data_IF_935972243250
#
_entry.id   IF_935972243250
#
_cell.length_a   1.000
_cell.length_b   1.000
_cell.length_c   1.000
_cell.angle_alpha   90.00
_cell.angle_beta   90.00
_cell.angle_gamma   90.00
#
_symmetry.space_group_name_H-M   'P 1'
#
loop_
_entity.id
_entity.type
_entity.pdbx_description
1 polymer ?
#
# COMPACT_ATOMS: atom_id res chain seq x y z
N UNK A 1 25.24 -4.72 47.78
CA UNK A 1 25.74 -3.73 47.01
C UNK A 1 25.23 -4.62 45.53
N UNK A 2 24.25 -3.93 45.00
CA UNK A 2 24.63 -3.59 43.59
C UNK A 2 25.43 -3.95 42.31
N UNK A 3 25.28 -4.69 41.21
CA UNK A 3 25.39 -3.83 40.09
C UNK A 3 24.90 -5.11 39.22
N UNK A 4 23.72 -4.66 38.84
CA UNK A 4 23.09 -4.14 37.25
C UNK A 4 23.93 -4.82 36.20
N UNK A 5 23.39 -5.52 35.28
CA UNK A 5 22.97 -5.38 33.69
C UNK A 5 23.53 -6.23 32.81
N UNK A 6 23.30 -6.38 31.35
CA UNK A 6 22.32 -6.00 30.94
C UNK A 6 22.42 -7.19 29.73
N UNK A 7 20.88 -7.69 29.58
CA UNK A 7 20.29 -8.12 28.31
C UNK A 7 21.30 -7.83 27.21
N UNK A 8 21.99 -8.85 26.65
CA UNK A 8 22.10 -9.25 25.02
C UNK A 8 20.17 -9.36 24.40
N UNK A 9 19.91 -8.09 23.62
CA UNK A 9 19.28 -8.06 22.72
C UNK A 9 20.35 -8.55 21.22
N UNK A 10 20.01 -9.11 21.02
CA UNK A 10 20.55 -9.57 19.20
C UNK A 10 20.26 -8.54 18.22
N UNK A 11 21.12 -7.59 17.93
CA UNK A 11 20.56 -6.51 16.86
C UNK A 11 19.91 -7.22 15.59
N UNK A 12 19.10 -7.63 15.32
CA UNK A 12 18.27 -8.29 14.26
C UNK A 12 18.69 -7.30 12.92
N UNK A 13 18.94 -7.29 11.44
CA UNK A 13 18.90 -6.08 10.64
C UNK A 13 17.52 -5.51 10.62
N UNK A 14 17.09 -4.56 11.27
CA UNK A 14 15.80 -4.08 10.83
C UNK A 14 16.31 -2.88 9.60
N UNK A 15 15.83 -3.49 8.20
CA UNK A 15 14.59 -2.47 7.48
C UNK A 15 14.29 -3.01 6.32
N UNK A 16 13.34 -3.75 5.74
CA UNK A 16 12.42 -4.12 4.86
C UNK A 16 11.04 -5.40 5.18
N UNK A 17 10.81 -5.31 6.47
CA UNK A 17 10.01 -6.52 6.43
C UNK A 17 8.57 -5.81 7.48
N UNK A 18 8.64 -4.64 8.16
CA UNK A 18 8.16 -4.54 8.82
C UNK A 18 6.57 -4.19 8.18
N UNK A 19 5.01 -5.07 8.49
CA UNK A 19 3.65 -4.60 7.84
C UNK A 19 3.14 -3.53 8.08
N UNK A 20 3.39 -2.64 9.56
CA UNK A 20 2.77 -1.95 9.97
C UNK A 20 3.23 -0.49 9.02
N UNK A 21 4.80 -0.43 9.05
CA UNK A 21 5.21 0.56 8.26
C UNK A 21 5.01 0.72 6.82
N UNK A 22 4.75 -0.62 6.39
CA UNK A 22 4.35 -0.54 4.91
C UNK A 22 2.94 0.14 4.77
N UNK A 23 1.78 -0.38 5.79
CA UNK A 23 0.47 0.37 6.14
C UNK A 23 1.01 1.86 6.26
N UNK A 24 1.87 2.48 6.86
CA UNK A 24 2.31 3.54 7.22
C UNK A 24 2.14 4.64 6.12
N UNK A 25 2.73 3.97 5.13
CA UNK A 25 3.37 4.44 3.87
C UNK A 25 2.55 4.64 2.69
N UNK A 26 1.19 3.25 2.57
CA UNK A 26 0.27 3.43 2.00
C UNK A 26 -0.99 4.28 2.43
N UNK A 27 -0.72 4.46 3.84
CA UNK A 27 -1.88 5.83 4.56
C UNK A 27 -1.35 7.24 4.55
N UNK A 28 0.28 7.37 4.20
CA UNK A 28 0.72 8.30 3.51
C UNK A 28 0.68 9.05 2.28
N UNK A 29 0.68 7.76 1.52
CA UNK A 29 0.62 8.20 -0.40
C UNK A 29 -1.02 8.41 -0.38
N UNK A 30 -2.01 7.76 0.21
CA UNK A 30 -3.37 8.35 0.21
C UNK A 30 -3.79 9.77 0.91
N UNK A 31 -3.21 9.54 1.51
CA UNK A 31 -3.41 11.11 2.27
C UNK A 31 -2.98 12.54 1.61
N UNK A 32 -1.99 12.27 0.33
CA UNK A 32 -1.65 12.89 -0.37
C UNK A 32 -2.77 13.42 -1.26
N UNK A 33 -3.44 12.69 -1.92
CA UNK A 33 -4.54 13.05 -2.65
C UNK A 33 -5.91 11.76 -2.65
N UNK A 34 -6.78 11.54 -1.79
CA UNK A 34 -7.58 10.76 -0.94
C UNK A 34 -8.45 10.78 -1.92
N UNK A 35 -9.09 11.93 -2.83
CA UNK A 35 -10.20 11.91 -4.11
C UNK A 35 -9.49 11.42 -5.65
N UNK A 36 -8.62 11.42 -5.91
CA UNK A 36 -7.63 10.55 -6.53
C UNK A 36 -8.50 9.08 -7.06
N UNK A 37 -8.32 8.63 -8.71
CA UNK A 37 -8.00 7.08 -8.71
C UNK A 37 -6.99 6.90 -8.77
N UNK A 38 -6.48 5.66 -8.22
CA UNK A 38 -5.71 4.56 -7.95
C UNK A 38 -5.76 3.74 -8.89
N UNK A 39 -4.65 2.87 -9.44
CA UNK A 39 -4.31 1.83 -9.60
C UNK A 39 -3.80 0.77 -9.22
N UNK A 40 -3.36 -0.61 -8.98
CA UNK A 40 -2.47 -1.08 -8.73
C UNK A 40 -2.26 -2.18 -9.08
N UNK A 41 -0.98 -2.96 -9.84
CA UNK A 41 -0.76 -4.43 -10.04
C UNK A 41 0.27 -4.73 -9.72
N UNK A 42 0.27 -6.19 -9.59
CA UNK A 42 1.25 -7.27 -8.83
C UNK A 42 1.43 -8.41 -9.44
N UNK A 43 2.96 -8.56 -9.97
CA UNK A 43 3.08 -10.06 -10.76
C UNK A 43 2.69 -11.00 -9.71
N UNK A 44 2.14 -12.44 -10.37
CA UNK A 44 1.55 -13.45 -9.94
C UNK A 44 2.27 -13.99 -8.82
N UNK A 45 1.85 -14.14 -7.76
CA UNK A 45 2.67 -14.64 -6.02
C UNK A 45 3.73 -13.75 -5.74
N UNK A 46 3.75 -12.84 -5.71
CA UNK A 46 4.59 -11.67 -5.43
C UNK A 46 3.97 -11.42 -4.28
N UNK A 47 4.68 -11.38 -3.36
CA UNK A 47 4.96 -10.24 -1.69
C UNK A 47 5.01 -8.61 -2.01
N UNK A 48 4.75 -7.96 -2.99
CA UNK A 48 4.81 -6.73 -3.96
C UNK A 48 4.17 -6.47 -4.53
N UNK A 49 3.20 -5.20 -4.34
CA UNK A 49 2.62 -4.54 -5.62
C UNK A 49 2.65 -3.65 -5.28
N UNK A 50 2.39 -2.93 -7.15
CA UNK A 50 3.05 -1.47 -6.76
C UNK A 50 1.65 -0.68 -7.01
N UNK A 51 1.18 0.66 -6.40
CA UNK A 51 0.38 1.02 -6.31
C UNK A 51 0.79 2.53 -6.54
N UNK A 52 -0.11 2.83 -7.81
CA UNK A 52 0.35 4.46 -8.29
C UNK A 52 -1.23 5.17 -8.94
N UNK A 53 -0.78 6.85 -8.62
CA UNK A 53 -1.82 7.90 -8.77
C UNK A 53 -2.00 8.36 -9.80
N UNK A 54 -2.92 9.08 -10.82
CA UNK A 54 -2.77 10.00 -11.81
C UNK A 54 -2.35 11.59 -11.21
N UNK A 55 -1.41 11.75 -10.80
CA UNK A 55 -0.95 13.16 -10.52
C UNK A 55 -0.98 14.07 -11.30
N UNK A 56 -2.17 14.39 -12.19
CA UNK A 56 -2.46 15.72 -12.95
C UNK A 56 -0.89 16.18 -13.94
N UNK A 57 -0.82 17.33 -13.72
CA UNK A 57 0.19 17.87 -14.57
C UNK A 57 1.80 17.32 -14.37
N UNK A 58 2.08 16.41 -12.93
CA UNK A 58 3.43 15.75 -12.30
C UNK A 58 3.26 14.40 -13.15
N UNK A 59 2.75 14.08 -13.77
CA UNK A 59 2.56 12.37 -14.63
C UNK A 59 1.89 11.49 -13.63
N UNK A 60 2.31 10.12 -13.90
CA UNK A 60 1.40 9.12 -12.68
C UNK A 60 2.61 8.59 -12.07
N UNK A 61 2.46 8.61 -10.26
CA UNK A 61 3.09 8.90 -9.80
C UNK A 61 2.83 6.98 -9.06
N UNK A 62 4.20 6.59 -8.62
CA UNK A 62 4.03 5.31 -8.09
C UNK A 62 4.83 4.73 -7.31
N UNK A 63 4.29 3.88 -6.01
CA UNK A 63 4.96 3.45 -5.14
C UNK A 63 5.10 1.87 -5.04
N UNK A 64 6.05 1.01 -4.24
CA UNK A 64 5.88 -0.35 -4.21
C UNK A 64 6.01 -0.46 -2.68
N UNK A 65 4.70 -1.49 -2.48
CA UNK A 65 4.46 -2.01 -1.39
C UNK A 65 4.68 -3.42 -1.27
N UNK A 66 5.37 -3.69 -0.05
CA UNK A 66 5.30 -5.06 0.30
C UNK A 66 4.15 -5.59 1.05
N UNK A 67 3.12 -5.50 0.51
CA UNK A 67 1.64 -6.25 0.15
C UNK A 67 1.54 -7.07 -0.84
N UNK A 68 0.81 -7.90 -0.55
CA UNK A 68 0.46 -8.98 -2.06
C UNK A 68 -1.44 -8.40 -2.66
N UNK A 69 -1.25 -8.44 -3.96
CA UNK A 69 -2.32 -7.72 -4.32
C UNK A 69 -3.59 -7.77 -3.52
N UNK A 70 -3.83 -8.94 -2.68
CA UNK A 70 -4.94 -9.72 -1.70
C UNK A 70 -4.84 -8.26 -0.76
N UNK A 71 -3.79 -8.27 -0.19
CA UNK A 71 -3.61 -7.27 0.77
C UNK A 71 -4.20 -6.04 1.15
N UNK A 72 -3.19 -5.16 -0.24
CA UNK A 72 -3.67 -4.19 -0.84
C UNK A 72 -5.27 -3.99 -1.34
N UNK A 73 -5.69 -4.63 -2.06
CA UNK A 73 -6.99 -4.57 -2.16
C UNK A 73 -7.68 -4.74 -0.67
N UNK A 74 -7.74 -5.35 0.43
CA UNK A 74 -8.29 -5.18 1.55
C UNK A 74 -7.83 -3.93 2.14
N UNK A 75 -6.80 -3.48 2.08
CA UNK A 75 -6.55 -1.99 2.83
C UNK A 75 -7.15 -0.90 2.07
N UNK A 76 -7.17 -1.05 0.87
CA UNK A 76 -8.07 -0.06 0.01
C UNK A 76 -9.25 0.25 0.48
N UNK A 77 -10.33 -0.86 0.41
CA UNK A 77 -11.19 -0.85 0.45
C UNK A 77 -11.63 -0.31 2.00
N UNK A 78 -10.65 -0.55 3.03
CA UNK A 78 -10.57 -0.21 4.75
C UNK A 78 -10.32 0.92 4.64
N UNK A 79 -9.99 1.78 3.71
CA UNK A 79 -9.70 3.15 3.43
C UNK A 79 -10.77 3.62 2.63
N UNK A 80 -11.84 3.11 2.33
CA UNK A 80 -12.99 3.63 1.86
C UNK A 80 -13.01 3.40 0.24
N UNK A 81 -12.18 3.01 -0.34
CA UNK A 81 -11.94 2.66 -1.86
C UNK A 81 -12.70 1.57 -2.49
N UNK A 82 -13.67 1.94 -3.45
CA UNK A 82 -13.77 0.67 -4.06
C UNK A 82 -13.30 0.62 -5.33
N UNK A 83 -12.60 -1.26 -5.28
CA UNK A 83 -11.68 -1.63 -6.06
C UNK A 83 -12.07 -2.69 -7.24
N UNK A 84 -12.03 -2.13 -8.75
CA UNK A 84 -12.30 -3.43 -9.55
C UNK A 84 -11.17 -3.69 -10.33
N UNK A 85 -11.42 -4.71 -11.00
CA UNK A 85 -10.72 -4.68 -12.10
C UNK A 85 -11.64 -4.11 -13.94
N UNK A 86 -11.11 -3.52 -14.58
CA UNK A 86 -11.30 -2.61 -15.97
C UNK A 86 -12.19 -3.61 -16.75
N UNK A 87 -13.41 -3.01 -17.06
CA UNK A 87 -13.89 -3.60 -17.92
C UNK A 87 -13.47 -4.65 -19.52
N UNK A 88 -12.15 -3.98 -19.82
CA UNK A 88 -11.40 -4.00 -20.67
C UNK A 88 -11.05 -5.26 -20.76
N UNK A 89 -10.77 -6.45 -21.17
CA UNK A 89 -10.64 -7.87 -21.01
C UNK A 89 -9.03 -7.85 -21.00
N UNK A 90 -7.83 -6.75 -21.82
CA UNK A 90 -6.81 -7.02 -21.51
C UNK A 90 -5.67 -6.15 -20.66
N UNK A 91 -6.78 -5.75 -19.38
CA UNK A 91 -6.34 -4.44 -18.47
C UNK A 91 -5.97 -5.85 -17.52
N UNK A 92 -4.23 -6.22 -16.75
CA UNK A 92 -4.47 -6.51 -15.32
C UNK A 92 -4.94 -5.84 -14.68
N UNK A 93 -4.28 -4.57 -14.79
CA UNK A 93 -4.51 -3.57 -12.94
C UNK A 93 -5.88 -3.42 -12.61
N UNK A 94 -5.89 -3.09 -10.93
CA UNK A 94 -7.06 -2.89 -9.83
C UNK A 94 -7.20 -1.35 -10.39
N UNK A 95 -8.42 -1.09 -10.49
CA UNK A 95 -9.02 0.32 -10.15
C UNK A 95 -9.36 0.90 -8.83
N UNK A 96 -8.89 1.39 -8.37
CA UNK A 96 -9.67 2.09 -6.80
C UNK A 96 -9.92 3.22 -7.38
N UNK A 97 -11.25 3.73 -6.77
CA UNK A 97 -12.11 5.20 -6.65
C UNK A 97 -12.25 5.12 -5.21
N UNK A 98 -12.53 6.50 -5.00
CA UNK A 98 -13.20 6.91 -3.35
C UNK A 98 -14.09 6.65 -3.57
N UNK A 99 -15.07 5.48 -2.79
CA UNK A 99 -16.08 5.17 -2.43
C UNK A 99 -17.46 6.51 -2.35
N UNK A 100 -18.36 6.65 -2.93
CA UNK A 100 -19.07 7.90 -3.02
C UNK A 100 -20.09 7.50 -1.85
N UNK A 101 -19.68 7.21 -0.77
CA UNK A 101 -21.01 7.07 0.45
C UNK A 101 -20.01 7.73 1.36
N UNK A 102 -20.50 8.77 2.02
CA UNK A 102 -20.06 10.12 2.94
C UNK A 102 -20.37 8.83 4.35
N UNK A 103 -19.16 8.71 5.19
CA UNK A 103 -19.34 8.19 6.48
C UNK A 103 -19.85 9.55 7.46
#
# INVERSE_FOLDING_TARGET
MSAFNVFSKEVKPRTLDNPDRTKEILRAFIKHNPNTQYTFDSERGSSESELCREGGRKGRECITLKMTSKELFEAMQSYGFFCALPMEPGRTYMSCKPGGLPK
#
